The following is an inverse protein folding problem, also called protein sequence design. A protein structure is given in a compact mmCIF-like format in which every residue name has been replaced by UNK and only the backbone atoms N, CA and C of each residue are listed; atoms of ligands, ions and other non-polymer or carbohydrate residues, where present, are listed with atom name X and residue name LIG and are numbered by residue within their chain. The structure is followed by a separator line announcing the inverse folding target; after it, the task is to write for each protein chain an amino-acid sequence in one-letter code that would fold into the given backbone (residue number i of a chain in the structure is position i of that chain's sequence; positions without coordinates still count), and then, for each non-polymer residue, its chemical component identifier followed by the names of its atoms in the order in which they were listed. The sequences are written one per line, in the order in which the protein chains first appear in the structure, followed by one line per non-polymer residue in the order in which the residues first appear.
data_IF_065906005810
#
_entry.id   IF_065906005810
#
_cell.length_a   1.000
_cell.length_b   1.000
_cell.length_c   1.000
_cell.angle_alpha   90.00
_cell.angle_beta   90.00
_cell.angle_gamma   90.00
#
_symmetry.space_group_name_H-M   'P 1'
#
loop_
_entity.id
_entity.type
_entity.pdbx_description
1 polymer ?
#
# COMPACT_ATOMS: atom_id res chain seq x y z
N UNK A 1 -16.38 51.79 -29.71
CA UNK A 1 -16.89 51.16 -28.52
C UNK A 1 -15.85 49.95 -28.26
N UNK A 2 -15.08 49.86 -27.19
CA UNK A 2 -13.72 48.84 -26.74
C UNK A 2 -14.59 47.49 -26.62
N UNK A 3 -15.13 46.60 -27.23
CA UNK A 3 -15.19 45.42 -26.47
C UNK A 3 -14.55 44.83 -25.26
N UNK A 4 -14.73 44.70 -24.24
CA UNK A 4 -13.58 43.94 -22.98
C UNK A 4 -13.26 42.79 -23.67
N UNK A 5 -12.31 42.11 -23.83
CA UNK A 5 -11.59 40.81 -24.24
C UNK A 5 -11.87 40.02 -22.74
N UNK A 6 -12.74 38.70 -22.61
CA UNK A 6 -12.76 38.37 -21.66
C UNK A 6 -11.32 37.32 -21.56
N UNK A 7 -10.54 37.91 -20.74
CA UNK A 7 -9.36 36.71 -20.76
C UNK A 7 -9.75 35.42 -19.86
N UNK A 8 -10.07 34.50 -20.55
CA UNK A 8 -10.63 33.76 -20.27
C UNK A 8 -9.41 32.77 -19.52
N UNK A 9 -8.76 32.03 -18.13
CA UNK A 9 -7.60 32.08 -17.74
C UNK A 9 -7.57 30.59 -18.43
N UNK A 10 -6.72 29.89 -19.10
CA UNK A 10 -6.14 28.77 -19.57
C UNK A 10 -5.85 27.76 -18.52
N UNK A 11 -7.22 27.30 -17.79
CA UNK A 11 -6.76 26.27 -17.07
C UNK A 11 -5.50 25.76 -17.30
N UNK A 12 -4.17 24.99 -17.07
CA UNK A 12 -3.89 24.08 -17.45
C UNK A 12 -4.46 22.95 -17.48
N UNK A 13 -4.42 22.35 -18.56
CA UNK A 13 -4.97 20.52 -18.36
C UNK A 13 -3.37 20.01 -17.36
N UNK A 14 -4.37 19.38 -16.70
CA UNK A 14 -3.74 18.60 -15.59
C UNK A 14 -2.95 17.40 -16.68
N UNK A 15 -2.41 17.49 -16.96
CA UNK A 15 -1.12 16.32 -17.88
C UNK A 15 -1.23 15.65 -16.20
N UNK A 16 -2.46 14.44 -16.96
CA UNK A 16 -2.09 13.59 -15.90
C UNK A 16 -0.99 12.37 -16.29
N UNK A 17 0.15 12.37 -16.11
CA UNK A 17 1.28 11.85 -16.23
C UNK A 17 0.91 10.29 -15.82
N UNK A 18 -0.25 9.31 -16.77
CA UNK A 18 -0.31 8.14 -16.26
C UNK A 18 0.55 7.14 -15.95
N UNK A 19 1.05 7.04 -14.65
CA UNK A 19 1.98 6.36 -14.15
C UNK A 19 1.53 4.88 -14.36
N UNK A 20 2.18 3.51 -14.28
CA UNK A 20 1.34 2.62 -14.00
C UNK A 20 0.53 2.62 -13.27
N UNK A 21 -0.54 1.58 -13.66
CA UNK A 21 -1.61 1.52 -12.64
C UNK A 21 -1.01 0.78 -11.03
N UNK A 22 -1.79 1.06 -10.49
CA UNK A 22 -1.18 0.77 -9.11
C UNK A 22 -1.80 -0.53 -8.90
N UNK A 23 -1.44 -1.55 -8.13
CA UNK A 23 -1.70 -3.21 -8.44
C UNK A 23 -2.70 -2.70 -6.37
N UNK A 24 -3.69 -3.15 -6.63
CA UNK A 24 -4.42 -3.51 -5.28
C UNK A 24 -4.83 -4.81 -4.87
N UNK A 25 -4.48 -4.89 -3.67
CA UNK A 25 -4.14 -6.12 -2.92
C UNK A 25 -5.12 -6.10 -1.28
N UNK A 26 -6.05 -6.85 -1.47
CA UNK A 26 -7.28 -7.13 -0.60
C UNK A 26 -7.24 -8.11 -0.05
N UNK A 27 -6.70 -7.99 1.47
CA UNK A 27 -6.13 -9.18 2.36
C UNK A 27 -7.86 -9.72 2.70
N UNK A 28 -8.22 -11.16 2.93
CA UNK A 28 -9.58 -11.45 3.98
C UNK A 28 -10.51 -10.56 4.81
N UNK A 29 -11.55 -10.42 4.63
CA UNK A 29 -12.08 -9.62 5.60
C UNK A 29 -12.51 -10.41 7.41
N UNK A 30 -11.58 -9.42 8.14
CA UNK A 30 -12.34 -10.26 9.37
C UNK A 30 -10.63 -11.43 10.11
N UNK A 31 -9.81 -10.64 9.02
CA UNK A 31 -8.25 -11.07 9.39
C UNK A 31 -8.17 -10.75 10.88
N UNK A 32 -7.79 -11.34 12.23
CA UNK A 32 -7.05 -10.81 13.23
C UNK A 32 -5.69 -10.16 13.00
N UNK A 33 -5.80 -8.76 13.75
CA UNK A 33 -4.90 -7.59 12.94
C UNK A 33 -4.05 -7.36 14.81
N UNK A 34 -2.74 -6.74 14.17
CA UNK A 34 -1.51 -6.35 15.65
C UNK A 34 -2.03 -5.20 15.76
N UNK A 35 -2.39 -4.47 16.63
CA UNK A 35 -2.51 -3.44 17.37
C UNK A 35 -1.49 -3.15 18.56
N UNK A 36 -0.73 -2.28 18.27
CA UNK A 36 0.36 -1.88 19.43
C UNK A 36 -0.43 -1.30 20.59
N UNK A 37 -1.87 -1.00 20.76
CA UNK A 37 -2.03 -0.71 22.34
C UNK A 37 -2.69 -1.92 23.02
N UNK A 38 -2.73 -3.43 21.85
CA UNK A 38 -3.35 -4.54 22.56
C UNK A 38 -2.07 -4.83 23.03
N UNK A 39 -2.68 -5.62 24.36
CA UNK A 39 -1.01 -6.65 25.12
C UNK A 39 -1.26 -7.92 24.76
N UNK A 40 -0.48 -8.39 23.93
CA UNK A 40 -0.69 -9.62 23.77
C UNK A 40 0.65 -10.34 23.61
N UNK A 41 0.57 -11.82 24.35
CA UNK A 41 2.06 -12.47 24.43
C UNK A 41 2.68 -12.47 23.36
N UNK A 42 3.66 -12.61 23.21
CA UNK A 42 4.72 -13.11 22.17
C UNK A 42 4.46 -14.45 20.98
N UNK A 43 4.68 -15.47 21.65
CA UNK A 43 3.84 -16.51 20.72
C UNK A 43 2.86 -16.23 19.93
N UNK A 44 1.35 -15.45 20.99
CA UNK A 44 0.13 -14.94 20.00
C UNK A 44 0.60 -14.17 18.75
N UNK A 45 1.31 -13.14 19.15
CA UNK A 45 1.99 -12.01 18.19
C UNK A 45 2.71 -12.69 16.99
N UNK A 46 3.50 -13.71 17.05
CA UNK A 46 4.38 -14.36 15.95
C UNK A 46 3.26 -14.95 15.33
N UNK A 47 2.05 -15.84 15.78
CA UNK A 47 1.16 -16.51 15.11
C UNK A 47 0.05 -15.60 14.36
N UNK A 48 -0.08 -14.50 15.02
CA UNK A 48 -1.23 -13.22 14.07
C UNK A 48 0.14 -12.38 12.81
N UNK A 49 1.35 -12.42 13.23
CA UNK A 49 2.34 -11.92 11.96
C UNK A 49 2.57 -12.73 10.87
N UNK A 50 2.44 -14.27 11.40
CA UNK A 50 2.15 -15.37 10.60
C UNK A 50 1.06 -15.67 9.88
N UNK A 51 -0.10 -15.55 10.32
CA UNK A 51 -1.38 -15.67 9.34
C UNK A 51 -1.65 -14.20 8.23
N UNK A 52 -1.36 -13.04 8.82
CA UNK A 52 -1.23 -11.97 8.16
C UNK A 52 0.20 -11.83 6.80
N UNK A 53 1.37 -12.41 6.90
CA UNK A 53 1.83 -12.90 6.22
C UNK A 53 1.53 -13.64 4.86
N UNK A 54 1.14 -14.86 5.71
CA UNK A 54 0.34 -15.56 4.79
C UNK A 54 -0.81 -15.41 3.69
N UNK A 55 -1.36 -14.06 4.49
CA UNK A 55 -2.84 -14.00 3.91
C UNK A 55 -2.29 -12.95 2.48
N UNK A 56 -1.49 -12.12 3.19
CA UNK A 56 -0.90 -11.10 1.95
C UNK A 56 -0.59 -12.21 0.97
N UNK A 57 0.51 -13.08 0.96
CA UNK A 57 0.91 -13.81 0.00
C UNK A 57 -0.06 -14.59 -1.12
N UNK A 58 -1.39 -14.89 -0.12
CA UNK A 58 -2.31 -15.82 -0.74
C UNK A 58 -3.36 -14.46 -2.00
N UNK A 59 -3.55 -13.31 -1.12
CA UNK A 59 -4.48 -12.37 -2.17
C UNK A 59 -3.61 -12.22 -2.98
N UNK A 60 -2.46 -12.08 -3.42
CA UNK A 60 -1.79 -12.06 -4.71
C UNK A 60 -2.11 -12.57 -5.70
N UNK A 61 -2.23 -14.25 -4.97
CA UNK A 61 -3.07 -15.13 -6.19
C UNK A 61 -4.69 -14.26 -6.89
N UNK A 62 -5.26 -13.78 -6.24
CA UNK A 62 -6.53 -13.83 -6.06
C UNK A 62 -6.23 -12.42 -7.70
N UNK A 63 -5.15 -12.09 -7.44
CA UNK A 63 -5.09 -10.82 -8.52
C UNK A 63 -4.27 -11.29 -10.13
N UNK A 64 -5.34 -11.66 -11.06
CA UNK A 64 -4.57 -11.85 -11.98
C UNK A 64 -3.41 -11.14 -12.91
N UNK A 65 -3.53 -9.63 -13.23
CA UNK A 65 -2.98 -8.98 -13.46
C UNK A 65 -1.76 -8.67 -13.12
N UNK A 66 -1.71 -9.22 -11.58
CA UNK A 66 -0.31 -9.16 -10.71
C UNK A 66 0.48 -10.46 -11.09
N UNK A 67 -0.45 -11.46 -10.99
CA UNK A 67 0.19 -12.72 -11.38
C UNK A 67 1.01 -12.79 -12.75
N UNK A 68 0.37 -12.60 -13.54
CA UNK A 68 0.95 -12.31 -15.26
C UNK A 68 2.02 -11.38 -15.08
N UNK A 69 2.12 -10.16 -14.68
CA UNK A 69 3.49 -9.61 -14.10
C UNK A 69 4.42 -10.30 -13.73
N UNK A 70 4.10 -11.16 -12.26
CA UNK A 70 5.16 -11.58 -11.77
C UNK A 70 5.68 -12.49 -12.84
N UNK A 71 5.35 -13.55 -13.58
CA UNK A 71 5.50 -14.64 -14.25
C UNK A 71 6.15 -14.04 -15.35
N UNK A 72 5.78 -12.79 -15.71
CA UNK A 72 6.57 -11.93 -17.07
C UNK A 72 7.90 -11.69 -16.67
N UNK A 73 8.13 -11.19 -15.25
CA UNK A 73 9.05 -10.50 -14.21
C UNK A 73 10.28 -11.71 -14.39
N UNK A 74 9.90 -13.22 -13.30
CA UNK A 74 10.87 -13.91 -13.69
C UNK A 74 11.86 -14.15 -14.29
N UNK A 75 13.29 -14.60 -13.69
CA UNK A 75 13.46 -14.53 -12.00
C UNK A 75 13.50 -13.63 -11.18
N UNK A 76 13.61 -12.38 -12.00
CA UNK A 76 13.57 -11.20 -11.23
C UNK A 76 12.17 -10.75 -10.46
N UNK A 77 12.48 -9.68 -9.34
CA UNK A 77 11.38 -9.20 -8.35
C UNK A 77 10.71 -8.45 -9.37
N UNK A 78 9.25 -8.17 -8.92
CA UNK A 78 8.18 -7.85 -9.58
C UNK A 78 8.58 -5.99 -10.19
N UNK A 79 8.97 -5.68 -8.71
CA UNK A 79 9.66 -4.07 -8.55
C UNK A 79 10.48 -4.23 -8.24
N UNK A 80 11.64 -3.56 -8.75
CA UNK A 80 12.81 -2.62 -8.42
C UNK A 80 12.54 -1.66 -7.35
N UNK A 81 11.95 -1.15 -7.28
CA UNK A 81 11.36 -0.12 -6.12
C UNK A 81 9.88 0.33 -6.25
N UNK A 82 9.08 0.70 -5.24
CA UNK A 82 7.67 0.64 -5.31
C UNK A 82 7.30 1.22 -3.99
N UNK A 83 6.28 2.48 -4.18
CA UNK A 83 5.51 2.49 -2.83
C UNK A 83 4.27 1.70 -2.23
N UNK A 84 4.08 1.37 -1.44
CA UNK A 84 3.04 0.96 -0.90
C UNK A 84 2.37 1.86 0.23
N UNK A 85 0.68 2.36 0.03
CA UNK A 85 0.07 2.31 0.75
C UNK A 85 -0.53 1.92 1.24
N UNK A 86 -0.97 1.34 2.57
CA UNK A 86 -1.87 0.71 3.58
C UNK A 86 -2.63 1.45 4.15
N UNK A 87 -4.00 0.28 3.92
CA UNK A 87 -5.59 0.86 4.11
C UNK A 87 -5.82 0.13 5.07
N UNK A 88 -6.42 0.67 6.53
CA UNK A 88 -6.93 -0.41 6.99
C UNK A 88 -8.52 0.15 7.41
N UNK A 89 -9.37 -0.98 7.29
CA UNK A 89 -10.82 -0.55 6.88
C UNK A 89 -11.43 -1.19 8.46
N UNK A 90 -11.85 -0.32 8.85
CA UNK A 90 -12.30 -0.45 10.50
C UNK A 90 -14.05 -1.08 10.62
N UNK A 91 -13.74 -1.99 11.17
CA UNK A 91 -15.28 -2.93 11.29
C UNK A 91 -15.83 -2.37 11.72
N UNK A 92 -16.17 -0.69 12.25
CA UNK A 92 -17.29 -0.24 13.18
C UNK A 92 -16.23 1.48 13.20
N UNK A 93 -17.82 2.51 12.79
CA UNK A 93 -17.66 3.60 13.01
C UNK A 93 -17.33 4.64 14.35
N UNK A 94 -17.62 5.25 14.33
CA UNK A 94 -17.62 6.25 15.84
C UNK A 94 -16.03 6.41 16.47
N UNK A 95 -15.50 5.78 16.11
CA UNK A 95 -13.90 5.77 17.36
C UNK A 95 -12.82 6.22 16.59
N UNK A 96 -12.08 6.89 17.10
CA UNK A 96 -10.74 8.00 17.23
C UNK A 96 -9.80 6.41 16.77
N UNK A 97 -9.27 6.60 15.45
CA UNK A 97 -7.63 5.55 15.15
C UNK A 97 -7.08 6.21 14.78
N UNK A 98 -5.85 5.71 15.37
CA UNK A 98 -4.14 5.96 14.98
C UNK A 98 -3.61 4.82 13.95
N UNK A 99 -3.56 5.01 12.10
CA UNK A 99 -3.44 3.92 11.51
C UNK A 99 -2.10 3.24 12.01
N UNK A 100 -1.00 4.26 12.45
CA UNK A 100 0.42 3.74 12.97
C UNK A 100 0.10 2.83 13.64
N UNK A 101 -1.30 2.79 14.78
CA UNK A 101 -0.97 1.44 15.80
C UNK A 101 -1.31 -0.03 15.20
N UNK A 102 -1.75 -0.17 14.06
CA UNK A 102 -1.61 -1.17 13.22
C UNK A 102 -0.47 -1.62 12.56
N UNK A 103 0.99 -0.53 12.68
CA UNK A 103 2.07 -0.70 11.68
C UNK A 103 2.17 -2.26 11.21
N UNK A 104 2.59 -2.93 12.83
CA UNK A 104 2.74 -4.30 13.05
C UNK A 104 2.26 -4.95 11.92
N UNK A 105 0.98 -5.00 11.66
CA UNK A 105 -0.36 -5.71 11.04
C UNK A 105 0.23 -5.21 9.28
N UNK A 106 0.80 -4.29 8.56
CA UNK A 106 1.39 -3.69 7.32
C UNK A 106 2.47 -4.25 7.30
N UNK A 107 3.22 -4.62 8.01
CA UNK A 107 4.98 -4.88 8.04
C UNK A 107 4.59 -6.19 8.13
N UNK A 108 3.54 -6.99 8.64
CA UNK A 108 3.72 -8.43 8.17
C UNK A 108 2.98 -8.79 6.76
N UNK A 109 2.41 -7.19 6.68
CA UNK A 109 1.62 -7.93 5.23
C UNK A 109 2.52 -7.97 4.17
N UNK A 110 3.43 -6.80 4.49
CA UNK A 110 4.57 -6.35 2.93
C UNK A 110 5.76 -7.53 2.93
N UNK A 111 5.52 -7.78 4.08
CA UNK A 111 6.71 -9.08 4.07
C UNK A 111 6.10 -10.26 3.32
N UNK A 112 4.59 -10.40 3.03
CA UNK A 112 3.89 -11.50 2.53
C UNK A 112 4.01 -11.29 0.76
N UNK A 113 3.99 -9.72 0.26
CA UNK A 113 4.41 -9.65 -0.68
C UNK A 113 6.28 -9.49 -1.44
N UNK A 114 6.64 -9.57 -0.29
CA UNK A 114 7.81 -10.25 -0.83
C UNK A 114 8.13 -11.69 -0.74
N UNK A 115 7.58 -12.16 -0.25
CA UNK A 115 7.52 -14.10 -0.39
C UNK A 115 7.07 -14.31 -1.38
N UNK A 116 5.78 -13.26 -2.16
CA UNK A 116 4.85 -13.62 -3.33
C UNK A 116 6.28 -13.07 -4.55
N UNK A 117 7.25 -12.16 -4.01
CA UNK A 117 8.40 -12.27 -5.54
C UNK A 117 7.60 -10.47 -5.82
N UNK A 118 7.29 -9.50 -5.68
CA UNK A 118 7.06 -8.46 -5.71
C UNK A 118 8.11 -7.71 -5.62
N UNK A 119 9.22 -8.05 -4.40
CA UNK A 119 10.29 -6.81 -3.98
C UNK A 119 11.66 -8.69 -3.82
N UNK A 120 12.64 -7.97 -3.49
CA UNK A 120 13.66 -8.47 -3.00
C UNK A 120 13.41 -8.86 -2.11
N UNK A 121 13.66 -7.56 -1.49
CA UNK A 121 13.24 -6.62 0.00
C UNK A 121 12.94 -6.44 0.22
N UNK A 122 12.04 -5.73 1.70
CA UNK A 122 11.22 -5.09 2.09
C UNK A 122 12.19 -3.65 3.02
N UNK A 123 13.48 -2.86 2.49
CA UNK A 123 14.03 -2.47 2.46
C UNK A 123 14.00 -1.12 2.21
N UNK A 124 14.39 0.02 3.22
CA UNK A 124 14.08 1.33 2.37
C UNK A 124 14.77 1.54 0.54
N UNK A 125 15.35 1.59 -0.18
CA UNK A 125 15.81 1.12 -1.13
C UNK A 125 15.09 0.50 -2.22
N UNK A 126 14.26 -0.52 -1.34
CA UNK A 126 13.14 -1.50 -2.55
C UNK A 126 11.72 -0.68 -2.09
N UNK A 127 11.35 -0.42 -1.05
CA UNK A 127 9.82 -0.42 -0.60
C UNK A 127 9.83 1.36 0.26
N UNK A 128 9.39 1.86 -0.71
CA UNK A 128 8.39 3.54 0.17
C UNK A 128 7.16 3.31 0.83
N UNK A 129 7.24 3.72 2.16
CA UNK A 129 6.26 3.14 2.74
C UNK A 129 6.54 2.11 3.44
N UNK A 130 5.18 1.27 4.32
CA UNK A 130 3.41 1.39 3.65
C UNK A 130 3.53 2.81 4.54
N UNK A 131 2.76 3.77 3.72
CA UNK A 131 2.02 5.13 4.49
C UNK A 131 0.81 4.48 4.65
N UNK A 132 0.45 5.03 6.03
CA UNK A 132 -0.59 4.38 6.55
C UNK A 132 -1.85 5.22 6.37
N UNK A 133 -3.78 5.06 5.54
CA UNK A 133 -4.61 5.60 6.21
C UNK A 133 -5.98 4.80 6.50
N UNK A 134 -7.01 5.39 7.02
CA UNK A 134 -8.50 4.50 7.11
C UNK A 134 -8.83 4.59 6.28
N UNK A 135 -9.23 3.87 5.71
CA UNK A 135 -10.65 3.61 4.74
C UNK A 135 -12.10 3.83 5.57
N UNK A 136 -12.72 3.76 4.53
CA UNK A 136 -14.48 3.69 4.79
C UNK A 136 -14.47 2.05 5.74
N UNK A 137 -15.57 2.62 6.69
CA UNK A 137 -15.98 1.04 7.28
C UNK A 137 -16.15 -0.38 6.25
N UNK A 138 -15.28 -1.22 6.73
CA UNK A 138 -16.05 -2.89 6.35
C UNK A 138 -16.83 -3.85 7.32
N UNK A 139 -17.23 -4.65 6.74
CA UNK A 139 -17.96 -5.49 7.84
C UNK A 139 -16.84 -6.30 8.59
N UNK A 140 -16.48 -6.51 9.57
CA UNK A 140 -15.17 -7.43 10.35
C UNK A 140 -14.14 -7.09 10.10
N UNK A 141 -14.37 -5.64 9.44
CA UNK A 141 -12.58 -4.90 9.53
C UNK A 141 -12.04 -5.57 8.46
N UNK A 142 -10.88 -4.82 7.26
CA UNK A 142 -10.37 -5.53 6.43
C UNK A 142 -8.73 -4.79 5.95
N UNK A 143 -7.56 -5.23 5.88
CA UNK A 143 -6.29 -4.57 5.34
C UNK A 143 -6.21 -4.48 3.47
N UNK A 144 -5.95 -3.42 3.19
CA UNK A 144 -5.46 -3.28 1.61
C UNK A 144 -4.29 -2.84 1.84
N UNK A 145 -3.84 -3.36 0.33
CA UNK A 145 -2.48 -2.64 -0.06
C UNK A 145 -2.56 -2.00 -1.50
N UNK A 146 -2.30 -1.00 -1.69
CA UNK A 146 -2.29 -0.19 -3.14
C UNK A 146 -0.70 -0.18 -2.93
N UNK A 147 -0.07 -0.82 -3.61
CA UNK A 147 1.21 -1.43 -4.40
C UNK A 147 1.36 -0.35 -5.77
N UNK A 148 2.44 0.46 -6.26
CA UNK A 148 2.52 1.12 -7.26
C UNK A 148 4.56 1.57 -7.39
N UNK A 149 4.87 0.45 -8.71
CA UNK A 149 6.52 0.68 -9.41
C UNK A 149 6.69 2.58 -8.94
N UNK A 150 8.09 2.66 -8.56
CA UNK A 150 8.19 3.87 -9.11
C UNK A 150 9.63 3.99 -9.83
N UNK A 151 9.60 4.78 -10.28
CA UNK A 151 11.55 5.02 -10.73
C UNK A 151 12.66 5.16 -9.98
N UNK A 152 13.74 4.83 -10.30
CA UNK A 152 14.80 4.85 -9.03
C UNK A 152 14.81 6.35 -8.49
N UNK A 153 14.77 7.49 -9.07
CA UNK A 153 14.48 8.63 -8.10
C UNK A 153 13.21 9.18 -7.89
N UNK A 154 12.39 8.94 -7.97
CA UNK A 154 10.91 8.66 -8.24
C UNK A 154 10.67 9.15 -6.39
N UNK A 155 10.18 10.46 -6.11
CA UNK A 155 9.11 10.48 -4.84
C UNK A 155 7.68 10.48 -4.89
N UNK A 156 7.13 9.50 -4.70
CA UNK A 156 5.69 9.18 -4.72
C UNK A 156 4.66 9.97 -4.23
N UNK A 157 5.14 10.88 -3.31
CA UNK A 157 4.49 11.52 -2.24
C UNK A 157 4.91 13.45 -3.11
N UNK A 158 5.48 13.57 -3.57
CA UNK A 158 6.20 14.39 -4.54
C UNK A 158 6.86 15.81 -3.96
N UNK A 159 7.54 15.05 -2.60
CA UNK A 159 7.91 15.88 -1.70
C UNK A 159 9.58 15.63 -1.92
N UNK A 160 10.30 16.65 -2.03
CA UNK A 160 11.45 16.58 -2.42
C UNK A 160 12.54 16.14 -1.25
N UNK A 161 13.34 15.06 -0.88
CA UNK A 161 14.23 14.55 0.37
C UNK A 161 15.08 16.22 0.33
N UNK A 162 14.88 16.38 1.66
CA UNK A 162 15.38 17.64 2.19
C UNK A 162 17.09 17.44 1.99
N UNK A 163 17.42 18.02 1.05
CA UNK A 163 18.97 18.30 0.46
C UNK A 163 19.79 18.29 2.15
N UNK A 164 21.01 17.31 1.87
CA UNK A 164 21.63 17.42 3.36
C UNK A 164 22.66 18.25 3.11
#
# INVERSE_FOLDING_TARGET
MIEPTLFEPEVPAATTAAGPRPYVITLPAGLDLINANQRMHEKARARLTKKIREAAFESVSECPSLMDALAAAKPDPLFERAHILGVLHPSTDGRRRDPANWYGSFKAAVDGLVDAGLFEDDDHTRVVGPDMRLGTVVKRGQLVLVVRGLEPDEDPLGYQAVAR
#
